data_IF_193250140098
#
_entry.id   IF_193250140098
#
_cell.length_a   1.000
_cell.length_b   1.000
_cell.length_c   1.000
_cell.angle_alpha   90.00
_cell.angle_beta   90.00
_cell.angle_gamma   90.00
#
_symmetry.space_group_name_H-M   'P 1'
#
loop_
_entity.id
_entity.type
_entity.pdbx_description
1 polymer ?
#
# COMPACT_ATOMS: atom_id res chain seq x y z
N UNK A 1 19.35 -2.80 20.97
CA UNK A 1 18.59 -2.53 20.57
C UNK A 1 17.49 -3.52 21.07
N UNK A 2 16.44 -3.24 21.71
CA UNK A 2 15.76 -4.01 22.22
C UNK A 2 13.81 -3.10 22.50
N UNK A 3 12.59 -3.58 22.19
CA UNK A 3 11.06 -3.37 21.69
C UNK A 3 11.06 -2.97 23.22
N UNK A 4 11.65 -3.56 24.60
CA UNK A 4 11.34 -3.64 25.98
C UNK A 4 12.14 -1.64 26.25
N UNK A 5 13.16 -1.77 25.95
CA UNK A 5 13.51 -0.56 26.01
C UNK A 5 13.22 0.52 25.32
N UNK A 6 12.41 0.71 24.14
CA UNK A 6 11.68 1.66 23.33
C UNK A 6 10.56 2.03 23.89
N UNK A 7 9.61 0.94 24.33
CA UNK A 7 8.63 1.06 25.23
C UNK A 7 8.78 1.76 26.61
N UNK A 8 9.29 1.49 27.26
CA UNK A 8 10.37 1.85 28.85
C UNK A 8 10.47 3.05 28.32
N UNK A 9 11.15 4.13 27.56
CA UNK A 9 11.77 5.05 27.46
C UNK A 9 10.45 6.26 26.81
N UNK A 10 9.29 5.81 26.04
CA UNK A 10 8.11 6.37 25.94
C UNK A 10 7.31 6.77 27.54
N UNK A 11 7.58 5.66 28.29
CA UNK A 11 6.77 5.81 29.91
C UNK A 11 7.55 6.49 30.70
N UNK A 12 8.79 7.26 30.79
CA UNK A 12 9.33 8.36 31.81
C UNK A 12 8.53 9.32 31.77
N UNK A 13 8.56 9.38 32.80
CA UNK A 13 8.08 10.80 33.62
C UNK A 13 6.72 10.89 33.78
N UNK A 14 5.97 9.86 33.01
CA UNK A 14 4.32 9.51 33.12
C UNK A 14 4.18 8.75 34.17
N UNK A 15 2.66 9.03 35.50
CA UNK A 15 2.75 7.91 35.99
C UNK A 15 1.88 7.07 35.64
N UNK A 16 1.98 5.86 36.28
CA UNK A 16 1.17 4.48 35.40
C UNK A 16 -0.74 5.24 35.39
N UNK A 17 -1.28 5.97 35.83
CA UNK A 17 -2.70 6.34 35.14
C UNK A 17 -2.22 6.97 34.00
N UNK A 18 -1.48 7.36 33.90
CA UNK A 18 -1.18 8.64 32.46
C UNK A 18 -0.21 7.76 31.55
N UNK A 19 -0.22 6.53 31.68
CA UNK A 19 0.63 5.59 30.67
C UNK A 19 -0.19 5.29 29.16
N UNK A 20 0.21 5.54 28.12
CA UNK A 20 -0.53 4.95 26.86
C UNK A 20 -1.24 3.26 26.93
N UNK A 21 -2.22 3.72 26.80
CA UNK A 21 -3.14 2.13 27.39
C UNK A 21 -2.56 1.44 25.72
N UNK A 22 -2.45 2.02 24.58
CA UNK A 22 -2.19 1.14 23.51
C UNK A 22 -0.42 0.68 23.22
N UNK A 23 -0.02 1.52 24.50
CA UNK A 23 1.95 0.78 24.44
C UNK A 23 2.38 0.44 25.52
N UNK A 24 2.59 1.84 26.45
CA UNK A 24 3.35 1.56 27.61
C UNK A 24 2.38 0.96 28.72
N UNK A 25 1.12 1.37 29.19
CA UNK A 25 0.38 0.73 30.11
C UNK A 25 0.09 -0.69 29.59
N UNK A 26 0.28 -1.03 28.51
CA UNK A 26 0.56 -2.82 28.40
C UNK A 26 1.81 -3.80 28.76
N UNK A 27 2.82 -2.47 28.86
CA UNK A 27 4.02 -3.07 29.26
C UNK A 27 4.15 -3.11 30.74
N UNK A 28 3.60 -2.14 31.21
CA UNK A 28 3.55 -2.02 32.96
C UNK A 28 2.28 -3.36 33.18
N UNK A 29 1.24 -3.47 32.48
CA UNK A 29 0.34 -4.83 33.37
C UNK A 29 1.10 -5.70 32.65
N UNK A 30 2.10 -6.10 31.84
CA UNK A 30 2.70 -7.69 31.64
C UNK A 30 3.79 -8.01 32.58
N UNK A 31 4.58 -6.58 33.71
CA UNK A 31 5.82 -6.80 33.53
C UNK A 31 6.96 -6.52 32.78
N UNK A 32 6.56 -6.06 31.63
CA UNK A 32 8.02 -5.36 30.72
C UNK A 32 8.70 -4.44 31.10
N UNK A 33 7.88 -3.53 31.71
CA UNK A 33 8.10 -2.17 32.73
C UNK A 33 7.83 -2.39 34.08
N UNK A 34 8.65 -1.52 34.98
CA UNK A 34 8.29 -1.80 36.35
C UNK A 34 9.15 -0.46 36.91
N UNK A 35 8.51 -0.09 37.50
CA UNK A 35 8.98 1.36 38.47
C UNK A 35 10.37 1.31 39.28
N UNK A 36 11.28 1.82 39.63
CA UNK A 36 12.36 1.73 40.48
C UNK A 36 12.03 3.44 41.27
N UNK A 37 11.68 3.21 42.38
CA UNK A 37 11.66 4.01 43.27
C UNK A 37 10.70 5.38 42.88
N UNK A 38 9.78 5.84 42.86
CA UNK A 38 8.70 6.72 42.97
C UNK A 38 7.91 6.17 41.38
N UNK A 39 6.92 6.92 41.20
CA UNK A 39 5.91 6.45 40.24
C UNK A 39 6.44 7.18 39.01
N UNK A 40 7.44 7.23 38.61
CA UNK A 40 7.38 8.14 37.20
C UNK A 40 8.84 7.60 36.47
N UNK A 41 9.60 6.88 37.01
CA UNK A 41 10.64 6.18 36.51
C UNK A 41 10.90 4.44 36.94
N UNK A 42 10.90 4.75 34.76
CA UNK A 42 10.77 3.04 34.81
C UNK A 42 11.79 2.00 34.60
N UNK A 43 12.13 0.98 35.18
CA UNK A 43 12.98 -0.30 33.84
C UNK A 43 12.47 -0.70 33.33
N UNK A 44 13.26 -1.77 32.66
CA UNK A 44 12.67 -2.74 31.45
C UNK A 44 13.40 -3.96 32.07
N UNK A 45 12.10 -5.11 32.48
CA UNK A 45 12.65 -6.42 32.34
C UNK A 45 13.38 -7.40 31.04
N UNK A 46 13.20 -6.73 30.02
CA UNK A 46 13.73 -6.86 29.15
C UNK A 46 15.05 -6.23 28.91
N UNK A 47 16.04 -7.06 29.19
CA UNK A 47 17.86 -6.75 29.60
C UNK A 47 17.96 -6.18 27.72
N UNK A 48 18.55 -5.33 27.47
CA UNK A 48 19.27 -4.48 26.50
C UNK A 48 20.44 -5.02 25.82
N UNK A 49 21.60 -5.73 26.52
CA UNK A 49 22.73 -5.80 26.68
C UNK A 49 22.79 -7.13 26.65
N UNK A 50 22.14 -7.90 26.34
CA UNK A 50 21.80 -9.45 25.87
C UNK A 50 21.12 -9.33 24.36
N UNK A 51 22.07 -10.43 23.81
CA UNK A 51 21.72 -10.74 22.35
C UNK A 51 20.45 -11.37 22.51
N UNK A 52 19.55 -10.90 21.81
CA UNK A 52 18.38 -11.32 21.39
C UNK A 52 17.65 -11.19 19.99
N UNK A 53 17.16 -12.21 19.99
CA UNK A 53 16.70 -12.59 18.44
C UNK A 53 15.23 -11.13 17.67
N UNK A 54 15.26 -10.52 17.39
CA UNK A 54 14.33 -9.80 16.90
C UNK A 54 13.34 -9.96 15.46
N UNK A 55 12.48 -10.21 15.09
CA UNK A 55 11.82 -10.43 14.69
C UNK A 55 10.21 -9.48 13.99
N UNK A 56 10.22 -8.93 13.06
CA UNK A 56 9.33 -8.15 12.73
C UNK A 56 7.81 -9.19 11.73
N UNK A 57 6.87 -9.22 11.61
CA UNK A 57 5.61 -10.07 11.07
C UNK A 57 4.44 -9.58 10.52
N UNK A 58 4.80 -8.95 8.96
CA UNK A 58 3.20 -8.05 8.85
C UNK A 58 2.26 -8.80 7.86
N UNK A 59 1.31 -8.79 8.03
CA UNK A 59 0.59 -9.46 7.46
C UNK A 59 -0.76 -8.40 7.17
N UNK A 60 -0.94 -8.34 5.64
CA UNK A 60 -1.58 -7.30 5.54
C UNK A 60 -3.02 -7.84 4.27
N UNK A 61 -4.00 -7.74 4.40
CA UNK A 61 -4.66 -7.67 3.04
C UNK A 61 -6.03 -6.66 2.78
N UNK A 62 -6.48 -6.56 2.24
CA UNK A 62 -7.39 -5.70 1.65
C UNK A 62 -8.14 -5.51 0.40
N UNK A 63 -9.23 -5.04 -0.11
CA UNK A 63 -9.99 -4.46 -1.45
C UNK A 63 -10.12 -3.16 -1.63
N UNK A 64 -10.28 -3.11 -2.99
CA UNK A 64 -10.72 -1.75 -3.20
C UNK A 64 -11.78 -2.09 -4.50
N UNK A 65 -13.16 -1.79 -4.15
CA UNK A 65 -14.14 -1.99 -4.98
C UNK A 65 -14.53 -0.45 -5.89
N UNK A 66 -15.16 -0.50 -7.04
CA UNK A 66 -15.61 0.53 -7.48
C UNK A 66 -16.99 0.84 -8.43
N UNK A 67 -17.75 1.24 -8.29
CA UNK A 67 -19.31 1.12 -8.99
C UNK A 67 -19.62 2.47 -9.40
N UNK A 68 -19.17 2.65 -11.04
CA UNK A 68 -19.45 3.83 -11.93
C UNK A 68 -20.77 4.02 -12.59
N UNK A 69 -21.31 5.32 -12.63
CA UNK A 69 -21.92 5.08 -13.41
C UNK A 69 -21.82 6.22 -15.06
N UNK A 70 -21.48 5.56 -16.06
CA UNK A 70 -20.93 6.18 -17.11
C UNK A 70 -21.68 7.10 -18.15
N UNK A 71 -21.45 7.97 -18.84
CA UNK A 71 -22.22 7.91 -20.33
C UNK A 71 -20.89 8.71 -21.02
N UNK A 72 -21.41 9.04 -22.79
CA UNK A 72 -20.43 8.87 -23.67
C UNK A 72 -20.94 9.59 -24.92
N UNK A 73 -20.77 10.19 -25.74
CA UNK A 73 -21.28 10.56 -26.53
C UNK A 73 -20.03 10.36 -27.68
N UNK A 74 -20.77 10.48 -29.35
CA UNK A 74 -19.57 10.15 -30.34
C UNK A 74 -20.39 11.67 -31.42
N UNK A 75 -19.14 11.96 -31.95
CA UNK A 75 -19.41 12.92 -32.75
C UNK A 75 -19.11 12.69 -33.98
N UNK A 76 -19.69 12.77 -35.44
CA UNK A 76 -19.01 12.23 -36.36
C UNK A 76 -18.06 11.06 -36.80
N UNK A 77 -18.09 10.02 -35.54
CA UNK A 77 -16.91 8.93 -36.07
C UNK A 77 -15.68 9.53 -35.72
N UNK A 78 -15.31 10.47 -35.53
CA UNK A 78 -13.72 11.18 -35.11
C UNK A 78 -13.16 11.47 -33.50
N UNK A 79 -14.60 12.33 -33.24
CA UNK A 79 -14.50 12.46 -31.79
C UNK A 79 -15.39 11.91 -30.54
N UNK A 80 -14.94 11.09 -29.46
CA UNK A 80 -15.43 10.44 -28.70
C UNK A 80 -15.24 11.36 -27.10
N UNK A 81 -16.04 11.36 -26.37
CA UNK A 81 -16.10 12.67 -25.29
C UNK A 81 -17.06 11.28 -24.25
N UNK A 82 -16.21 11.05 -23.30
CA UNK A 82 -17.28 10.14 -21.94
C UNK A 82 -16.79 10.97 -20.47
N UNK A 83 -17.36 10.83 -19.22
CA UNK A 83 -17.32 11.30 -18.53
C UNK A 83 -18.16 10.25 -17.35
N UNK A 84 -17.59 9.65 -16.02
CA UNK A 84 -17.71 8.86 -15.25
C UNK A 84 -18.14 9.31 -13.69
N UNK A 85 -19.07 8.92 -12.86
CA UNK A 85 -18.85 9.47 -11.59
C UNK A 85 -18.81 8.00 -10.93
N UNK A 86 -18.46 7.85 -9.82
CA UNK A 86 -18.03 6.30 -9.43
C UNK A 86 -18.04 6.83 -7.85
N UNK A 87 -18.53 5.86 -6.93
CA UNK A 87 -17.85 5.50 -5.63
C UNK A 87 -17.71 4.55 -5.72
N UNK A 88 -16.51 4.66 -4.93
CA UNK A 88 -15.22 3.69 -4.52
C UNK A 88 -15.16 3.28 -3.23
N UNK A 89 -15.59 1.98 -2.61
CA UNK A 89 -14.97 1.06 -0.83
C UNK A 89 -13.60 0.97 -0.90
N UNK A 90 -13.02 0.73 0.10
CA UNK A 90 -11.61 0.34 0.51
C UNK A 90 -11.48 -0.31 1.85
N UNK A 91 -11.09 -1.30 2.04
CA UNK A 91 -11.20 -2.61 2.85
C UNK A 91 -9.74 -2.91 3.53
N UNK A 92 -8.86 -2.37 4.34
CA UNK A 92 -7.48 -3.06 4.91
C UNK A 92 -7.50 -3.64 5.78
N UNK A 93 -6.84 -4.48 5.98
CA UNK A 93 -7.03 -5.45 7.39
C UNK A 93 -4.84 -5.53 7.21
N UNK A 94 -4.48 -5.32 8.69
CA UNK A 94 -3.06 -5.02 9.25
C UNK A 94 -2.77 -5.85 10.37
N UNK A 95 -2.12 -6.90 10.63
CA UNK A 95 -1.48 -7.55 11.48
C UNK A 95 0.10 -7.70 11.65
N UNK A 96 0.30 -6.32 12.81
CA UNK A 96 1.96 -6.56 12.87
C UNK A 96 2.43 -7.32 14.00
N UNK A 97 3.67 -8.34 14.03
CA UNK A 97 4.00 -8.73 15.48
C UNK A 97 5.17 -8.76 15.13
N UNK A 98 5.47 -7.73 16.47
CA UNK A 98 6.97 -7.34 16.99
C UNK A 98 6.97 -8.74 17.66
N UNK A 99 8.35 -9.52 18.03
CA UNK A 99 9.09 -10.54 19.07
C UNK A 99 10.54 -10.31 19.34
N UNK A 100 10.53 -10.34 20.85
CA UNK A 100 12.15 -10.73 21.09
C UNK A 100 12.28 -11.75 21.66
N UNK A 101 13.30 -12.71 21.56
CA UNK A 101 13.10 -14.21 21.52
C UNK A 101 15.06 -14.04 22.17
N UNK A 102 14.89 -14.50 23.89
CA UNK A 102 16.52 -14.79 24.09
C UNK A 102 16.50 -16.18 23.67
N UNK A 103 16.88 -16.62 22.45
CA UNK A 103 17.09 -18.08 22.18
C UNK A 103 18.62 -18.72 23.42
N UNK A 104 19.79 -17.95 23.29
CA UNK A 104 21.09 -18.29 23.84
C UNK A 104 20.57 -18.63 25.20
N UNK A 105 19.64 -17.73 26.11
CA UNK A 105 19.48 -18.42 27.44
C UNK A 105 20.15 -17.16 28.29
N UNK A 106 21.06 -16.23 28.20
CA UNK A 106 22.01 -15.45 28.14
C UNK A 106 21.35 -14.77 29.52
N UNK A 107 20.16 -14.23 29.29
CA UNK A 107 19.01 -13.18 30.46
C UNK A 107 18.47 -14.60 31.62
N UNK A 108 18.32 -14.48 33.02
CA UNK A 108 18.07 -15.47 33.59
C UNK A 108 16.55 -14.97 33.64
N UNK A 109 16.10 -14.30 33.68
CA UNK A 109 14.75 -13.63 34.19
C UNK A 109 13.63 -14.01 32.73
N UNK A 110 14.29 -13.06 31.52
CA UNK A 110 13.67 -13.20 29.74
C UNK A 110 13.57 -14.54 29.16
N UNK A 111 12.88 -14.69 29.03
CA UNK A 111 12.72 -15.72 27.39
C UNK A 111 12.11 -15.49 26.65
N UNK A 112 10.89 -14.37 26.06
CA UNK A 112 10.85 -13.74 25.26
C UNK A 112 9.41 -12.65 25.31
N UNK A 113 9.23 -11.58 24.56
CA UNK A 113 8.37 -10.75 24.13
C UNK A 113 7.69 -10.89 23.06
N UNK A 114 6.88 -10.05 22.92
CA UNK A 114 5.39 -10.13 21.92
C UNK A 114 4.26 -9.58 21.49
N UNK A 115 4.53 -8.12 20.52
CA UNK A 115 3.72 -7.28 20.88
C UNK A 115 2.87 -7.34 19.37
N UNK A 116 1.78 -7.16 19.42
CA UNK A 116 0.72 -7.48 18.09
C UNK A 116 -0.01 -5.48 18.33
N UNK A 117 -0.16 -5.87 17.08
CA UNK A 117 -1.01 -4.26 16.49
C UNK A 117 -2.18 -4.77 15.30
N UNK A 118 -3.19 -4.94 15.78
CA UNK A 118 -3.90 -4.86 15.22
C UNK A 118 -4.71 -4.13 14.32
N UNK A 119 -5.01 -3.44 13.60
CA UNK A 119 -5.42 -2.32 12.02
C UNK A 119 -6.78 -2.58 11.30
N UNK A 120 -8.01 -2.50 11.57
CA UNK A 120 -8.78 -2.70 10.51
C UNK A 120 -8.82 -1.11 10.25
N UNK A 121 -9.06 -1.23 8.16
CA UNK A 121 -9.76 0.12 8.09
C UNK A 121 -10.81 -0.19 6.84
N UNK A 122 -11.56 0.99 7.03
CA UNK A 122 -12.36 0.84 5.88
C UNK A 122 -12.80 2.38 5.34
N UNK A 123 -13.20 2.33 3.97
CA UNK A 123 -13.24 4.18 3.70
C UNK A 123 -14.44 3.74 2.56
N UNK A 124 -15.33 4.94 1.87
CA UNK A 124 -16.00 4.80 0.95
C UNK A 124 -15.46 6.74 0.72
N UNK A 125 -15.75 6.59 -0.82
CA UNK A 125 -15.17 7.54 -1.54
C UNK A 125 -16.26 7.75 -2.96
N UNK A 126 -15.83 9.07 -3.59
CA UNK A 126 -16.22 9.62 -4.68
C UNK A 126 -15.15 10.16 -5.38
N UNK A 127 -15.43 9.44 -6.70
CA UNK A 127 -14.29 10.14 -8.21
C UNK A 127 -14.62 10.73 -8.82
N UNK A 128 -14.33 11.37 -10.08
CA UNK A 128 -15.01 12.06 -11.56
C UNK A 128 -13.92 11.44 -12.44
N UNK A 129 -14.08 10.63 -13.49
CA UNK A 129 -13.03 10.66 -14.56
C UNK A 129 -13.59 11.26 -16.15
N UNK A 130 -12.79 12.29 -16.37
CA UNK A 130 -13.06 12.64 -18.03
C UNK A 130 -12.18 12.10 -18.79
N UNK A 131 -13.20 11.67 -20.38
CA UNK A 131 -12.18 11.55 -21.20
C UNK A 131 -12.40 11.72 -22.59
N UNK A 132 -11.44 11.95 -23.81
CA UNK A 132 -11.48 12.15 -25.12
C UNK A 132 -10.73 11.44 -25.91
N UNK A 133 -11.18 11.09 -26.83
CA UNK A 133 -10.72 10.27 -28.15
C UNK A 133 -10.62 10.57 -29.33
N UNK A 134 -9.92 11.17 -30.12
CA UNK A 134 -9.58 11.58 -31.53
C UNK A 134 -9.26 10.62 -32.57
N UNK A 135 -9.96 10.08 -33.34
CA UNK A 135 -9.72 9.31 -34.36
C UNK A 135 -9.48 9.68 -35.79
N UNK A 136 -8.46 10.96 -36.39
CA UNK A 136 -8.03 11.03 -37.29
C UNK A 136 -8.02 10.78 -38.57
N UNK A 137 -7.48 9.55 -38.19
CA UNK A 137 -7.63 8.59 -39.45
C UNK A 137 -8.11 7.24 -39.20
N UNK A 138 -8.70 6.39 -39.75
CA UNK A 138 -9.31 5.29 -39.47
C UNK A 138 -7.90 4.13 -38.39
N UNK A 139 -6.67 4.29 -38.90
CA UNK A 139 -5.85 3.56 -38.17
C UNK A 139 -5.00 4.26 -37.28
N UNK A 140 -5.30 5.25 -36.78
CA UNK A 140 -4.80 6.38 -35.74
C UNK A 140 -5.76 6.82 -34.82
N UNK A 141 -5.63 6.80 -33.48
CA UNK A 141 -6.05 7.20 -32.17
C UNK A 141 -5.36 8.08 -31.26
N UNK A 142 -6.16 9.11 -30.76
CA UNK A 142 -5.24 10.00 -29.59
C UNK A 142 -6.37 10.18 -28.80
N UNK A 143 -5.61 9.68 -27.49
CA UNK A 143 -7.02 9.81 -26.12
C UNK A 143 -6.12 10.84 -25.30
N UNK A 144 -6.79 11.59 -24.33
CA UNK A 144 -6.32 12.13 -22.76
C UNK A 144 -7.89 11.61 -22.49
N UNK A 145 -7.17 11.33 -21.30
CA UNK A 145 -8.04 11.23 -19.92
C UNK A 145 -7.88 12.24 -18.97
N UNK A 146 -8.78 12.60 -17.68
CA UNK A 146 -8.23 12.91 -16.69
C UNK A 146 -8.85 12.74 -15.51
N UNK A 147 -8.64 11.91 -14.38
CA UNK A 147 -8.87 11.29 -13.30
C UNK A 147 -8.80 12.20 -12.55
N UNK A 148 -9.95 12.72 -11.28
CA UNK A 148 -9.77 13.12 -10.21
C UNK A 148 -9.71 12.95 -9.00
N UNK A 149 -9.01 13.12 -8.30
CA UNK A 149 -8.95 12.33 -6.59
C UNK A 149 -10.18 11.27 -6.49
N UNK A 150 -10.01 10.36 -5.44
CA UNK A 150 -10.96 10.23 -4.74
C UNK A 150 -11.21 10.25 -3.36
N UNK A 151 -11.99 11.10 -2.99
CA UNK A 151 -12.40 11.79 -1.86
C UNK A 151 -12.68 10.97 -1.09
N UNK A 152 -11.92 10.28 -0.04
CA UNK A 152 -12.64 9.22 0.91
C UNK A 152 -13.32 9.81 2.12
N UNK A 153 -13.67 9.17 2.89
CA UNK A 153 -14.16 9.55 4.22
C UNK A 153 -13.54 7.78 4.57
N UNK A 154 -12.75 7.81 5.36
CA UNK A 154 -12.17 6.42 6.14
C UNK A 154 -12.55 6.53 7.79
N UNK A 155 -12.78 5.13 8.37
CA UNK A 155 -12.86 4.78 9.60
C UNK A 155 -11.70 3.85 10.12
N UNK A 156 -11.31 3.76 11.07
CA UNK A 156 -10.24 3.04 11.49
C UNK A 156 -10.59 2.40 12.88
N UNK A 157 -10.39 1.22 12.74
CA UNK A 157 -10.27 0.50 14.37
C UNK A 157 -9.05 -0.41 14.59
N UNK A 158 -8.86 0.20 15.85
CA UNK A 158 -7.00 -0.78 16.00
C UNK A 158 -7.01 -1.15 17.48
N UNK A 159 -6.35 -2.27 17.75
CA UNK A 159 -6.20 -2.75 19.19
C UNK A 159 -4.61 -3.28 19.43
N UNK A 160 -4.35 -3.03 20.39
CA UNK A 160 -2.55 -3.59 20.48
C UNK A 160 -2.57 -4.71 21.64
N UNK A 161 -2.39 -5.77 21.54
CA UNK A 161 -1.89 -6.95 22.41
C UNK A 161 -0.39 -6.88 22.58
N UNK A 162 0.48 -7.29 24.40
CA UNK A 162 1.39 -7.83 24.24
C UNK A 162 1.33 -8.58 25.78
N UNK A 163 2.39 -9.72 24.83
CA UNK A 163 2.55 -10.66 25.62
C UNK A 163 3.88 -11.20 26.26
N UNK A 164 4.46 -11.22 27.66
CA UNK A 164 5.73 -11.54 28.04
C UNK A 164 6.01 -12.94 28.88
N UNK A 165 6.76 -13.15 28.36
CA UNK A 165 7.57 -14.67 28.94
C UNK A 165 8.19 -14.33 29.56
N UNK A 166 8.51 -14.42 30.93
CA UNK A 166 9.85 -14.39 32.42
C UNK A 166 9.79 -16.04 32.75
N UNK A 167 10.87 -16.03 33.43
CA UNK A 167 11.70 -17.23 34.49
C UNK A 167 9.83 -17.03 35.41
N UNK A 168 9.56 -16.13 35.65
CA UNK A 168 8.84 -15.71 36.96
C UNK A 168 7.71 -15.43 36.19
N UNK A 169 7.13 -15.94 35.33
CA UNK A 169 5.22 -16.26 34.82
C UNK A 169 5.07 -15.82 33.29
N UNK A 170 4.26 -15.58 32.49
CA UNK A 170 3.90 -15.01 31.48
C UNK A 170 2.56 -14.44 31.88
N UNK A 171 2.55 -13.14 31.17
CA UNK A 171 1.52 -12.53 31.03
C UNK A 171 1.53 -12.39 29.51
N UNK A 172 0.03 -11.31 29.56
CA UNK A 172 -1.17 -10.46 28.67
C UNK A 172 -1.66 -9.41 28.85
N UNK A 173 -1.38 -8.48 28.41
CA UNK A 173 -2.68 -7.51 28.45
C UNK A 173 -2.93 -6.63 26.87
N UNK A 174 -4.18 -6.73 26.96
CA UNK A 174 -4.76 -6.11 25.84
C UNK A 174 -5.25 -4.51 25.83
N UNK A 175 -5.03 -3.51 24.84
CA UNK A 175 -5.87 -2.18 24.72
C UNK A 175 -7.40 -2.24 24.64
N UNK A 176 -7.70 -1.39 24.98
CA UNK A 176 -9.40 -0.92 24.69
C UNK A 176 -9.14 -0.55 22.97
N UNK A 177 -10.63 -1.04 22.44
CA UNK A 177 -10.85 -0.66 20.89
C UNK A 177 -10.51 0.67 20.71
N UNK A 178 -9.20 1.07 20.17
CA UNK A 178 -9.31 2.68 19.06
C UNK A 178 -10.10 2.36 18.57
N UNK A 179 -10.57 3.74 17.83
CA UNK A 179 -11.28 4.02 16.75
C UNK A 179 -10.90 5.52 16.11
N UNK A 180 -10.72 5.45 15.02
CA UNK A 180 -10.50 7.34 14.56
C UNK A 180 -10.83 7.11 12.87
N UNK A 181 -11.49 8.32 12.92
CA UNK A 181 -12.19 8.75 11.70
C UNK A 181 -11.53 9.86 10.73
N UNK A 182 -11.23 9.92 9.56
CA UNK A 182 -10.60 10.97 8.97
C UNK A 182 -11.10 11.04 7.69
N UNK A 183 -10.62 12.08 6.78
CA UNK A 183 -10.40 12.10 5.32
C UNK A 183 -9.33 12.02 4.45
N UNK A 184 -9.17 10.96 3.19
CA UNK A 184 -8.23 10.59 2.73
C UNK A 184 -8.61 11.02 0.77
N UNK A 185 -7.61 12.39 0.58
CA UNK A 185 -7.50 12.30 -1.00
C UNK A 185 -6.63 11.48 -1.34
N UNK A 186 -7.05 10.95 -2.37
CA UNK A 186 -6.11 9.98 -3.73
C UNK A 186 -5.05 11.05 -4.37
N UNK A 187 -4.18 10.50 -4.90
CA UNK A 187 -3.68 11.38 -5.89
C UNK A 187 -4.73 11.15 -7.37
N UNK A 188 -4.54 12.69 -8.14
CA UNK A 188 -4.76 12.63 -9.45
C UNK A 188 -3.97 12.18 -10.53
N UNK A 189 -5.08 11.77 -11.86
CA UNK A 189 -3.86 11.02 -12.90
C UNK A 189 -4.46 11.95 -14.36
N UNK A 190 -3.13 12.42 -14.87
CA UNK A 190 -3.85 12.34 -16.00
C UNK A 190 -3.11 11.49 -17.07
N UNK A 191 -3.34 11.04 -17.98
CA UNK A 191 -3.25 9.79 -19.46
C UNK A 191 -3.48 10.73 -20.22
N UNK A 192 -2.48 10.42 -21.46
CA UNK A 192 -2.25 10.59 -23.02
C UNK A 192 -1.78 8.92 -23.72
N UNK A 193 -2.58 9.06 -24.45
CA UNK A 193 -2.33 7.94 -25.37
C UNK A 193 -2.38 8.18 -26.75
N UNK A 194 -1.64 7.34 -27.23
CA UNK A 194 -1.67 6.97 -28.93
C UNK A 194 -2.03 5.56 -29.01
N UNK A 195 -2.85 5.02 -30.50
CA UNK A 195 -3.35 3.94 -30.76
C UNK A 195 -3.17 3.70 -32.20
N UNK A 196 -2.40 3.03 -32.66
CA UNK A 196 -2.44 2.72 -34.02
C UNK A 196 -3.00 0.64 -34.64
N UNK A 197 -3.71 0.86 -35.14
CA UNK A 197 -4.38 -0.21 -35.97
C UNK A 197 -3.30 -0.39 -37.58
N UNK A 198 -2.65 -1.43 -37.70
CA UNK A 198 -2.25 -2.23 -38.63
C UNK A 198 -3.14 -3.22 -39.73
N UNK A 199 -3.09 -2.82 -40.96
CA UNK A 199 -3.95 -3.58 -42.13
C UNK A 199 -5.13 -4.60 -41.26
N UNK A 200 -5.77 -4.32 -39.95
CA UNK A 200 -7.09 -4.53 -39.57
C UNK A 200 -6.46 -5.90 -38.45
N UNK A 201 -5.36 -6.03 -38.17
CA UNK A 201 -4.50 -7.42 -37.99
C UNK A 201 -3.62 -7.44 -36.84
N UNK A 202 -3.15 -6.13 -36.43
CA UNK A 202 -2.44 -5.77 -35.35
C UNK A 202 -2.61 -4.31 -34.68
N UNK A 203 -2.66 -4.70 -33.89
CA UNK A 203 -2.49 -2.96 -33.15
C UNK A 203 -1.37 -3.16 -31.76
N UNK A 204 -1.08 -1.18 -31.96
CA UNK A 204 -0.13 -0.88 -31.07
C UNK A 204 -0.41 0.26 -30.36
N UNK A 205 -0.37 0.57 -29.14
CA UNK A 205 -0.78 1.49 -28.31
C UNK A 205 0.65 1.51 -27.21
N UNK A 206 0.49 3.17 -27.17
CA UNK A 206 1.46 3.96 -26.03
C UNK A 206 0.66 4.65 -25.07
N UNK A 207 0.94 4.34 -24.40
CA UNK A 207 0.06 5.42 -22.92
C UNK A 207 1.52 5.83 -22.11
N UNK A 208 1.24 7.33 -21.77
CA UNK A 208 2.00 8.42 -21.23
C UNK A 208 1.22 8.83 -19.85
N UNK A 209 1.06 8.58 -18.35
CA UNK A 209 0.29 8.18 -17.17
C UNK A 209 1.29 9.57 -16.40
N UNK A 210 0.35 10.17 -16.34
CA UNK A 210 1.17 11.68 -15.12
C UNK A 210 0.13 11.13 -13.64
N UNK A 211 1.09 10.98 -12.52
CA UNK A 211 0.39 10.77 -11.53
C UNK A 211 0.68 11.97 -10.34
N UNK A 212 -0.18 12.84 -9.61
CA UNK A 212 0.57 13.69 -8.66
C UNK A 212 0.51 13.25 -7.30
N UNK A 213 1.77 12.67 -6.82
CA UNK A 213 1.29 11.66 -5.25
C UNK A 213 1.45 12.80 -4.34
N UNK A 214 2.26 13.70 -4.53
CA UNK A 214 2.47 14.77 -3.45
C UNK A 214 0.80 15.47 -3.53
N UNK A 215 0.24 15.55 -4.12
CA UNK A 215 -1.41 16.34 -3.84
C UNK A 215 -2.64 15.20 -2.86
N UNK A 216 -1.32 14.27 -2.27
CA UNK A 216 -1.91 12.88 -1.31
C UNK A 216 -2.35 14.33 -0.41
N UNK A 217 -3.51 14.21 0.17
CA UNK A 217 -3.97 14.84 1.83
C UNK A 217 -5.07 14.10 2.53
N UNK A 218 -4.72 14.10 4.20
CA UNK A 218 -5.38 13.55 4.72
C UNK A 218 -5.96 14.51 5.59
N UNK A 219 -7.18 14.82 5.88
CA UNK A 219 -8.24 15.79 6.58
C UNK A 219 -8.62 15.44 7.98
N UNK A 220 -8.84 16.35 8.94
CA UNK A 220 -8.34 17.48 8.76
C UNK A 220 -7.16 17.79 8.62
N UNK A 221 -6.49 18.92 7.80
CA UNK A 221 -5.45 19.04 7.29
C UNK A 221 -4.25 19.52 8.31
N UNK A 222 -4.36 20.38 9.36
CA UNK A 222 -4.10 21.27 10.70
C UNK A 222 -4.45 20.16 12.04
N UNK A 223 -3.52 20.14 13.04
CA UNK A 223 -3.80 19.29 14.20
C UNK A 223 -2.85 18.14 13.84
N UNK A 224 -3.63 16.42 14.12
CA UNK A 224 -2.84 15.40 13.93
C UNK A 224 -2.40 15.31 12.24
N UNK A 225 -2.77 15.28 11.73
CA UNK A 225 -2.43 15.04 10.48
C UNK A 225 -1.42 16.45 9.95
N UNK A 226 -1.26 17.27 10.69
CA UNK A 226 -0.41 18.76 9.82
C UNK A 226 1.34 18.12 9.44
N UNK A 227 2.15 16.89 10.25
CA UNK A 227 2.97 16.54 10.11
C UNK A 227 3.26 15.68 9.11
N UNK A 228 1.86 14.60 9.40
CA UNK A 228 1.91 13.56 7.99
C UNK A 228 1.93 14.27 6.39
N UNK A 229 1.29 15.39 6.62
CA UNK A 229 0.76 16.02 5.00
C UNK A 229 1.98 16.75 4.94
N UNK A 230 2.64 17.56 6.06
CA UNK A 230 4.34 18.13 5.45
C UNK A 230 5.12 16.74 4.78
N UNK A 231 5.11 15.68 5.71
CA UNK A 231 6.02 14.82 5.20
C UNK A 231 5.08 14.17 3.67
N UNK A 232 3.95 14.28 3.43
CA UNK A 232 3.93 13.68 1.99
C UNK A 232 4.46 15.07 1.12
N UNK A 233 4.24 16.12 1.68
CA UNK A 233 4.39 17.31 0.89
C UNK A 233 5.53 17.38 0.50
N UNK A 234 6.65 17.24 1.11
CA UNK A 234 8.54 16.68 1.26
C UNK A 234 8.82 15.73 0.15
N UNK A 235 7.84 14.49 0.27
CA UNK A 235 8.36 13.44 0.58
C UNK A 235 7.76 12.71 -0.96
N UNK A 236 7.04 12.77 -1.27
CA UNK A 236 5.99 12.19 -2.33
C UNK A 236 6.18 13.31 -4.01
N UNK A 237 6.58 12.55 -5.45
CA UNK A 237 6.80 13.22 -5.86
C UNK A 237 5.60 13.41 -7.07
N UNK A 238 5.59 13.76 -8.30
CA UNK A 238 4.95 13.67 -9.69
C UNK A 238 5.83 12.57 -10.53
N UNK A 239 5.06 11.46 -10.83
CA UNK A 239 5.64 10.57 -11.23
C UNK A 239 4.82 10.65 -12.85
N UNK A 240 5.82 10.17 -13.48
CA UNK A 240 5.94 9.76 -15.17
C UNK A 240 5.87 8.06 -15.66
N UNK A 241 4.77 7.72 -15.96
CA UNK A 241 4.47 6.03 -15.95
C UNK A 241 4.23 6.17 -17.33
N UNK A 242 4.85 5.20 -18.38
CA UNK A 242 4.89 5.09 -19.82
C UNK A 242 4.63 3.26 -19.63
N UNK A 243 3.41 2.56 -20.71
CA UNK A 243 3.57 1.64 -21.27
C UNK A 243 3.00 1.56 -22.47
N UNK A 244 3.89 0.38 -23.09
CA UNK A 244 3.68 0.05 -24.89
C UNK A 244 3.43 -1.48 -24.77
N UNK A 245 2.66 -1.44 -25.68
CA UNK A 245 2.26 -2.66 -25.44
C UNK A 245 1.53 -3.53 -27.45
N UNK A 246 1.38 -4.23 -28.07
CA UNK A 246 0.66 -4.73 -29.30
C UNK A 246 0.18 -6.10 -29.41
N UNK A 247 -0.81 -6.12 -29.87
CA UNK A 247 -1.37 -7.18 -30.14
C UNK A 247 -1.64 -7.75 -31.49
N UNK A 248 -1.06 -8.95 -32.00
CA UNK A 248 -1.13 -9.72 -33.33
C UNK A 248 -2.54 -10.53 -33.33
N UNK A 249 -3.88 -11.02 -33.90
CA UNK A 249 -4.51 -11.30 -34.42
C UNK A 249 -3.81 -12.35 -35.57
N UNK A 250 -3.93 -13.32 -35.29
CA UNK A 250 -3.93 -15.04 -36.02
C UNK A 250 -5.14 -16.10 -36.05
N UNK A 251 -6.04 -15.57 -36.25
CA UNK A 251 -7.44 -16.34 -36.07
C UNK A 251 -7.24 -17.92 -35.97
N UNK A 252 -7.55 -18.69 -34.85
CA UNK A 252 -8.77 -17.91 -33.92
C UNK A 252 -7.82 -17.40 -32.40
N UNK A 253 -6.77 -17.12 -32.80
CA UNK A 253 -5.66 -16.79 -31.77
C UNK A 253 -5.03 -15.12 -31.60
N UNK A 254 -5.21 -14.68 -30.84
CA UNK A 254 -4.37 -13.21 -30.06
C UNK A 254 -3.06 -13.26 -29.43
N UNK A 255 -2.11 -13.05 -30.15
CA UNK A 255 -1.16 -12.89 -29.07
C UNK A 255 -0.81 -11.34 -28.80
N UNK A 256 -0.44 -11.39 -27.37
CA UNK A 256 -0.03 -10.38 -26.45
C UNK A 256 1.02 -9.76 -26.09
N UNK A 257 1.58 -8.68 -26.00
CA UNK A 257 2.99 -8.62 -25.29
C UNK A 257 2.85 -6.73 -24.94
N UNK A 258 3.99 -7.01 -23.64
CA UNK A 258 3.12 -5.26 -23.26
C UNK A 258 4.76 -4.72 -22.33
N UNK A 259 5.01 -3.80 -21.95
CA UNK A 259 5.81 -3.56 -21.09
C UNK A 259 5.15 -2.28 -20.48
N UNK A 260 5.59 -2.14 -19.24
CA UNK A 260 5.33 -1.05 -18.44
C UNK A 260 6.42 -0.39 -17.84
N UNK A 261 6.96 0.67 -17.60
CA UNK A 261 7.74 1.58 -17.02
C UNK A 261 6.73 2.52 -15.77
N UNK A 262 7.28 2.15 -14.57
CA UNK A 262 6.31 2.89 -13.34
C UNK A 262 7.73 3.43 -12.96
N UNK A 263 7.65 5.07 -12.63
CA UNK A 263 8.51 5.90 -11.75
C UNK A 263 9.03 5.80 -10.40
N UNK A 264 9.76 6.14 -9.74
CA UNK A 264 9.22 6.69 -8.25
C UNK A 264 8.19 7.60 -7.49
N UNK A 265 7.86 7.41 -6.79
CA UNK A 265 7.19 8.72 -6.39
C UNK A 265 7.59 8.53 -5.27
N UNK A 266 9.01 8.62 -5.39
CA UNK A 266 9.10 8.95 -3.42
C UNK A 266 10.29 10.16 -3.79
N UNK A 267 10.82 10.99 -3.24
CA UNK A 267 11.54 11.72 -3.37
C UNK A 267 13.23 10.91 -2.42
N UNK A 268 14.50 11.37 -3.21
CA UNK A 268 15.53 10.81 -2.88
C UNK A 268 15.72 10.96 -0.75
N UNK A 269 14.93 11.54 -0.13
CA UNK A 269 14.90 12.11 1.07
C UNK A 269 15.06 10.64 2.11
N UNK A 270 14.19 9.79 0.76
CA UNK A 270 13.82 8.26 1.82
C UNK A 270 14.69 7.08 1.61
N UNK A 271 16.06 7.74 0.52
CA UNK A 271 16.89 6.45 0.62
C UNK A 271 15.94 4.98 0.32
N UNK A 272 14.53 5.34 -0.81
CA UNK A 272 13.96 4.15 -1.12
C UNK A 272 13.53 4.04 -2.80
N UNK A 273 13.80 3.03 -3.69
CA UNK A 273 13.51 3.58 -4.87
C UNK A 273 12.12 2.74 -5.07
N UNK A 274 10.90 3.03 -5.56
CA UNK A 274 9.87 2.19 -5.98
C UNK A 274 10.06 1.97 -7.46
N UNK A 275 10.87 2.50 -8.67
CA UNK A 275 10.93 2.08 -9.76
C UNK A 275 10.91 1.07 -10.22
N UNK A 276 9.41 0.61 -10.97
CA UNK A 276 9.41 -0.94 -10.96
C UNK A 276 9.12 -0.97 -12.94
N UNK A 277 9.65 -2.05 -13.32
CA UNK A 277 9.16 -2.51 -14.38
C UNK A 277 8.15 -3.49 -14.56
N UNK A 278 7.57 -3.71 -15.66
CA UNK A 278 6.71 -4.98 -15.77
C UNK A 278 6.77 -5.27 -17.00
N UNK A 279 6.34 -6.73 -17.29
CA UNK A 279 6.62 -7.02 -18.49
C UNK A 279 5.55 -8.13 -18.79
N UNK A 280 4.85 -8.39 -19.63
CA UNK A 280 3.53 -9.09 -19.68
C UNK A 280 2.99 -10.13 -21.34
N UNK A 281 2.93 -11.29 -21.18
CA UNK A 281 2.61 -11.87 -22.64
C UNK A 281 1.06 -12.37 -22.18
N UNK A 282 0.58 -12.37 -23.06
CA UNK A 282 -0.71 -12.81 -23.51
C UNK A 282 -1.19 -13.53 -24.51
N UNK A 283 -2.23 -15.06 -24.41
CA UNK A 283 -3.18 -15.35 -25.41
C UNK A 283 -4.27 -15.49 -24.86
N UNK A 284 -4.96 -15.01 -26.11
CA UNK A 284 -6.55 -14.74 -26.62
C UNK A 284 -6.22 -15.56 -27.56
N UNK A 285 -7.92 -16.80 -27.32
CA UNK A 285 -8.25 -17.63 -28.13
C UNK A 285 -10.17 -17.56 -28.32
N UNK A 286 -10.51 -17.30 -29.60
CA UNK A 286 -11.58 -16.89 -29.79
C UNK A 286 -12.03 -17.87 -31.46
N UNK A 287 -12.44 -19.14 -31.07
CA UNK A 287 -12.77 -20.04 -32.15
C UNK A 287 -14.25 -19.92 -32.52
N UNK A 288 -15.46 -19.76 -31.59
CA UNK A 288 -16.34 -19.54 -31.58
C UNK A 288 -17.45 -18.06 -31.29
N UNK A 289 -18.20 -17.62 -31.52
CA UNK A 289 -18.68 -16.08 -31.52
C UNK A 289 -19.13 -15.78 -29.99
N UNK A 290 -19.61 -17.13 -29.36
CA UNK A 290 -20.04 -16.93 -27.70
C UNK A 290 -18.92 -17.14 -26.88
N UNK A 291 -17.87 -17.40 -26.87
CA UNK A 291 -16.71 -17.99 -25.89
C UNK A 291 -15.53 -16.97 -26.55
N UNK A 292 -14.69 -16.26 -25.41
CA UNK A 292 -13.20 -15.70 -25.52
C UNK A 292 -12.81 -16.46 -24.34
N UNK A 293 -11.62 -16.91 -24.29
CA UNK A 293 -10.86 -17.21 -23.01
C UNK A 293 -9.48 -16.29 -23.53
N UNK A 294 -8.97 -15.92 -22.31
CA UNK A 294 -7.60 -15.10 -22.52
C UNK A 294 -7.23 -15.75 -21.35
N UNK A 295 -5.84 -15.65 -21.14
CA UNK A 295 -4.78 -15.71 -20.30
C UNK A 295 -3.65 -14.79 -20.39
N UNK A 296 -3.46 -14.39 -19.43
CA UNK A 296 -1.65 -13.34 -19.14
C UNK A 296 -1.38 -13.64 -17.76
N UNK A 297 0.50 -13.99 -18.45
CA UNK A 297 0.95 -13.65 -17.49
C UNK A 297 1.88 -12.43 -17.28
N UNK A 298 2.14 -11.40 -16.37
CA UNK A 298 2.76 -10.67 -15.78
C UNK A 298 4.41 -11.01 -14.90
N UNK A 299 5.42 -10.34 -14.99
CA UNK A 299 6.37 -10.51 -14.25
C UNK A 299 6.57 -8.79 -13.95
N UNK A 300 7.09 -8.42 -12.89
CA UNK A 300 7.28 -6.94 -11.95
C UNK A 300 8.33 -7.71 -11.41
N UNK A 301 9.20 -6.38 -11.45
CA UNK A 301 10.66 -6.13 -11.04
C UNK A 301 10.60 -4.09 -10.35
N UNK A 302 11.00 -4.82 -8.57
CA UNK A 302 11.37 -3.89 -7.89
C UNK A 302 12.62 -4.12 -7.65
N UNK A 303 13.35 -3.02 -7.46
CA UNK A 303 14.26 -3.03 -6.73
C UNK A 303 14.43 -2.05 -5.09
N UNK A 304 14.38 -2.13 -3.70
CA UNK A 304 13.77 -0.81 -2.89
C UNK A 304 14.77 -1.78 -1.68
N UNK A 305 15.57 -0.55 -1.02
CA UNK A 305 15.62 -0.47 0.48
C UNK A 305 14.64 -0.51 1.36
N UNK A 306 13.92 -1.44 2.04
CA UNK A 306 12.59 -1.02 3.16
C UNK A 306 12.71 0.01 4.27
N UNK A 307 11.68 1.27 4.13
CA UNK A 307 11.82 2.65 5.09
C UNK A 307 11.41 1.58 6.36
N UNK A 308 12.40 1.39 6.90
CA UNK A 308 12.42 1.19 8.58
C UNK A 308 12.11 1.94 9.90
N UNK A 309 10.67 1.05 10.49
CA UNK A 309 9.78 1.51 11.40
C UNK A 309 10.42 1.96 12.72
N UNK A 310 9.67 2.67 13.22
CA UNK A 310 10.21 3.65 14.53
C UNK A 310 11.30 2.78 15.40
N UNK A 311 11.13 1.55 15.34
CA UNK A 311 11.12 0.31 16.52
C UNK A 311 12.39 -0.09 15.92
N UNK A 312 13.08 0.15 14.47
CA UNK A 312 14.34 -0.22 14.15
C UNK A 312 15.29 0.55 13.26
N UNK A 313 14.67 2.12 13.31
CA UNK A 313 15.55 3.13 12.83
C UNK A 313 16.41 3.53 12.72
N UNK A 314 17.28 2.67 14.00
CA UNK A 314 18.80 2.48 13.86
C UNK A 314 19.48 1.73 13.29
N UNK A 315 18.84 0.68 12.71
CA UNK A 315 19.48 -0.55 11.98
C UNK A 315 19.42 -0.07 10.48
N UNK A 316 20.66 -0.39 9.77
CA UNK A 316 20.77 -0.06 8.43
C UNK A 316 19.78 -1.37 7.51
N UNK A 317 19.46 -0.48 6.29
CA UNK A 317 18.39 -1.38 5.82
C UNK A 317 19.12 -2.30 4.50
N UNK A 318 19.13 -3.54 4.58
CA UNK A 318 19.45 -4.66 3.64
C UNK A 318 18.28 -3.47 2.27
N UNK A 319 19.34 -3.97 1.21
CA UNK A 319 18.30 -3.69 -0.07
C UNK A 319 17.80 -5.43 -0.66
N UNK A 320 16.46 -4.92 -1.03
CA UNK A 320 15.42 -5.86 -1.27
C UNK A 320 15.26 -6.10 -2.79
N UNK A 321 15.74 -7.33 -3.87
CA UNK A 321 15.03 -7.51 -4.83
C UNK A 321 13.89 -8.25 -4.51
N UNK A 322 12.40 -7.20 -5.22
CA UNK A 322 11.30 -8.28 -5.88
C UNK A 322 10.65 -8.30 -6.83
N UNK A 323 10.66 -9.63 -7.12
CA UNK A 323 10.27 -10.17 -8.35
C UNK A 323 8.45 -10.66 -8.12
N UNK A 324 7.88 -9.92 -8.61
CA UNK A 324 6.15 -10.83 -8.77
C UNK A 324 5.67 -11.13 -10.07
N UNK A 325 5.28 -12.64 -9.91
CA UNK A 325 4.76 -12.92 -10.86
C UNK A 325 2.89 -13.26 -10.64
N UNK A 326 1.94 -12.72 -11.69
CA UNK A 326 1.02 -12.59 -11.71
C UNK A 326 0.48 -13.72 -12.97
N UNK A 327 0.11 -14.60 -12.95
CA UNK A 327 -0.89 -15.17 -14.14
C UNK A 327 -3.03 -14.46 -13.49
N UNK A 328 -3.48 -14.22 -15.20
CA UNK A 328 -4.66 -13.65 -14.73
C UNK A 328 -5.27 -15.15 -16.09
N UNK A 329 -6.48 -14.68 -16.07
CA UNK A 329 -7.55 -16.33 -17.21
C UNK A 329 -8.39 -14.99 -16.93
N UNK A 330 -9.13 -15.10 -17.73
CA UNK A 330 -10.65 -14.56 -18.33
C UNK A 330 -11.14 -15.26 -19.21
N UNK A 331 -12.64 -16.07 -18.58
CA UNK A 331 -13.63 -16.50 -19.65
C UNK A 331 -15.01 -15.52 -19.82
N UNK A 332 -15.22 -15.21 -21.35
CA UNK A 332 -15.89 -14.54 -21.28
C UNK A 332 -17.06 -14.83 -22.27
N UNK A 333 -18.50 -15.24 -21.71
CA UNK A 333 -19.40 -15.67 -22.56
C UNK A 333 -20.36 -14.70 -23.77
N UNK A 334 -20.54 -14.99 -24.38
CA UNK A 334 -21.44 -13.92 -25.83
C UNK A 334 -22.77 -14.53 -26.05
N UNK A 335 -23.79 -13.91 -25.73
CA UNK A 335 -25.07 -13.95 -26.17
C UNK A 335 -25.60 -13.29 -27.29
#
# INVERSE_FOLDING_TARGET
YSLGKSIRDNAQGLSPASLDPFESLLAFNTYLIDTTGGNTNYISNAPSNTSKKMSRLIHSRGSIGEIALAASANIGHKVFIGANISVATLTYKNTQTYEEIDNENLDPDFNSLRYIEDLDVSGIGVNLKLGVIYRPLNWFRVGLSFHTPTWYSMSETYVNQLRTDFSFGKYNAESPVGTFDYDLNTPWRLQASLGFLLFKRAAIGLDYELVNYNAIKLRPASGFFQEGNAFIDSNYLVTHNIRVGAEVRIDPFRIRAGYRFQMNPLSGNLNTDLTAHHASIGLGYRARKWITIDAAYVISFTHSAPIMNRYFADLSPADVYKNYHNVVITVGFHF
#
